data_IF_744652370518
#
_entry.id   IF_744652370518
#
_cell.length_a   1.000
_cell.length_b   1.000
_cell.length_c   1.000
_cell.angle_alpha   90.00
_cell.angle_beta   90.00
_cell.angle_gamma   90.00
#
_symmetry.space_group_name_H-M   'P 1'
#
loop_
_entity.id
_entity.type
_entity.pdbx_description
1 polymer ?
#
# COMPACT_ATOMS: atom_id res chain seq x y z
N UNK A 1 -4.48 27.38 -4.61
CA UNK A 1 -4.34 26.82 -4.04
C UNK A 1 -3.97 26.48 -3.82
N UNK A 2 -2.97 26.37 -3.69
CA UNK A 2 -1.54 25.35 -3.85
C UNK A 2 -1.07 26.26 -3.08
N UNK A 3 -1.32 27.56 -2.92
CA UNK A 3 -0.13 28.46 -1.66
C UNK A 3 -0.20 28.20 -0.84
N UNK A 4 -1.10 27.93 -0.27
CA UNK A 4 -1.57 27.58 1.54
C UNK A 4 -1.09 26.40 1.72
N UNK A 5 -0.43 25.63 0.94
CA UNK A 5 -0.16 24.41 1.43
C UNK A 5 1.63 24.28 2.31
N UNK A 6 2.29 25.42 1.56
CA UNK A 6 3.83 24.59 2.29
C UNK A 6 3.27 24.75 4.04
N UNK A 7 3.03 25.22 4.72
CA UNK A 7 2.97 24.78 6.57
C UNK A 7 1.88 23.66 6.17
N UNK A 8 0.82 23.53 5.55
CA UNK A 8 0.08 22.33 6.08
C UNK A 8 0.80 20.85 5.39
N UNK A 9 1.23 21.36 4.02
CA UNK A 9 1.98 20.33 3.48
C UNK A 9 3.12 19.73 4.15
N UNK A 10 3.73 20.37 4.79
CA UNK A 10 4.99 20.29 6.24
C UNK A 10 4.17 19.18 7.09
N UNK A 11 3.13 19.84 7.81
CA UNK A 11 2.26 19.10 9.16
C UNK A 11 1.87 17.76 8.75
N UNK A 12 0.67 17.82 7.28
CA UNK A 12 0.89 16.65 6.88
C UNK A 12 1.75 15.84 6.53
N UNK A 13 2.72 15.78 6.00
CA UNK A 13 4.10 14.86 6.07
C UNK A 13 4.47 14.44 7.29
N UNK A 14 4.18 15.05 8.18
CA UNK A 14 4.71 14.55 9.56
C UNK A 14 3.64 13.74 10.36
N UNK A 15 2.71 14.24 10.07
CA UNK A 15 1.18 13.32 10.19
C UNK A 15 1.08 12.02 9.75
N UNK A 16 1.54 11.97 8.52
CA UNK A 16 2.03 10.42 7.53
C UNK A 16 2.56 9.44 8.19
N UNK A 17 4.11 10.06 8.77
CA UNK A 17 4.71 9.26 9.00
C UNK A 17 4.06 8.65 10.53
N UNK A 18 3.29 9.21 11.54
CA UNK A 18 2.83 8.91 12.69
C UNK A 18 1.48 8.25 12.73
N UNK A 19 0.23 8.35 11.80
CA UNK A 19 -0.69 8.53 11.65
C UNK A 19 -1.60 7.99 10.73
N UNK A 20 -1.07 8.55 9.49
CA UNK A 20 -2.02 8.52 8.36
C UNK A 20 -1.79 7.39 7.51
N UNK A 21 -1.82 5.64 7.85
CA UNK A 21 -2.02 4.85 7.20
C UNK A 21 -3.07 4.97 5.81
N UNK A 22 -3.97 5.72 6.58
CA UNK A 22 -4.99 6.35 5.50
C UNK A 22 -5.05 7.40 4.27
N UNK A 23 -3.87 8.19 5.04
CA UNK A 23 -3.25 8.99 3.95
C UNK A 23 -2.84 9.03 2.90
N UNK A 24 -1.54 7.53 3.11
CA UNK A 24 -0.63 7.11 1.85
C UNK A 24 -1.47 6.47 1.34
N UNK A 25 -2.70 5.26 1.59
CA UNK A 25 -3.70 4.88 1.15
C UNK A 25 -4.02 5.74 -0.06
N UNK A 26 -4.93 6.53 0.32
CA UNK A 26 -4.98 7.69 -0.71
C UNK A 26 -4.76 8.06 -1.47
N UNK A 27 -3.40 8.32 -1.10
CA UNK A 27 -2.75 9.21 -2.34
C UNK A 27 -1.89 7.88 -3.14
N UNK A 28 -1.64 6.51 -2.79
CA UNK A 28 -1.28 5.65 -3.62
C UNK A 28 -2.80 4.93 -4.54
N UNK A 29 -3.79 5.37 -4.05
CA UNK A 29 -4.92 4.86 -4.36
C UNK A 29 -5.36 5.96 -5.84
N UNK A 30 -5.09 7.06 -5.26
CA UNK A 30 -5.04 8.57 -6.30
C UNK A 30 -4.44 8.22 -7.41
N UNK A 31 -2.93 8.10 -7.22
CA UNK A 31 -2.15 7.67 -8.28
C UNK A 31 -2.31 6.96 -9.34
N UNK A 32 -2.79 5.70 -8.76
CA UNK A 32 -3.07 3.93 -8.96
C UNK A 32 -4.28 4.86 -10.73
N UNK A 33 -5.12 5.41 -9.70
CA UNK A 33 -6.20 5.65 -10.55
C UNK A 33 -5.71 6.48 -11.84
N UNK A 34 -4.98 7.65 -11.50
CA UNK A 34 -4.77 8.01 -12.81
C UNK A 34 -3.83 7.50 -13.83
N UNK A 35 -4.03 6.44 -13.56
CA UNK A 35 -2.88 5.04 -14.42
C UNK A 35 -3.71 4.45 -15.13
N UNK A 36 -5.16 4.70 -15.18
CA UNK A 36 -6.33 3.54 -15.04
C UNK A 36 -6.44 2.52 -14.08
N UNK A 37 -5.75 2.19 -12.86
CA UNK A 37 -5.56 1.04 -12.27
C UNK A 37 -6.61 1.87 -10.85
N UNK A 38 -7.50 0.57 -10.92
CA UNK A 38 -8.64 0.44 -9.74
C UNK A 38 -8.08 -0.07 -8.31
N UNK A 39 -7.97 0.47 -7.43
CA UNK A 39 -7.46 -0.37 -5.96
C UNK A 39 -8.74 0.18 -5.21
N UNK A 40 -9.39 -1.10 -4.72
CA UNK A 40 -9.82 -1.26 -3.41
C UNK A 40 -9.49 -1.02 -2.22
N UNK A 41 -9.93 -0.16 -1.63
CA UNK A 41 -9.01 0.19 -0.34
C UNK A 41 -9.79 -0.77 0.79
N UNK A 42 -9.03 -1.79 2.01
CA UNK A 42 -9.53 -1.80 3.49
C UNK A 42 -10.16 -3.29 3.05
N UNK A 43 -9.98 -4.41 2.15
CA UNK A 43 -10.53 -5.65 1.96
C UNK A 43 -10.61 -6.62 3.03
N UNK A 44 -11.65 -7.55 3.39
CA UNK A 44 -11.32 -8.14 4.35
C UNK A 44 -11.31 -9.84 3.68
N UNK A 45 -10.19 -10.27 3.43
CA UNK A 45 -10.35 -11.43 2.54
C UNK A 45 -10.61 -12.75 3.71
N UNK A 46 -11.26 -13.45 4.23
CA UNK A 46 -11.72 -14.48 4.73
C UNK A 46 -11.11 -14.29 5.96
N UNK A 47 -10.74 -15.20 6.56
CA UNK A 47 -10.34 -15.34 7.78
C UNK A 47 -8.81 -14.53 8.02
N UNK A 48 -8.23 -14.50 7.07
CA UNK A 48 -6.76 -13.83 6.88
C UNK A 48 -6.72 -12.41 7.61
N UNK A 49 -7.57 -11.42 7.40
CA UNK A 49 -7.75 -10.27 7.59
C UNK A 49 -8.25 -8.82 6.72
N UNK A 50 -7.77 -7.63 7.18
CA UNK A 50 -7.87 -7.02 6.20
C UNK A 50 -6.67 -5.97 5.57
N UNK A 51 -6.82 -6.04 4.14
CA UNK A 51 -5.48 -5.80 3.31
C UNK A 51 -6.01 -4.21 3.16
N UNK A 52 -4.78 -3.57 3.17
CA UNK A 52 -4.94 -1.88 2.55
C UNK A 52 -5.34 -2.10 1.14
N UNK A 53 -4.99 -2.46 0.02
CA UNK A 53 -5.29 -2.58 -1.00
C UNK A 53 -5.70 -3.77 -2.21
N UNK A 54 -6.52 -4.08 -2.92
CA UNK A 54 -6.96 -4.73 -3.43
C UNK A 54 -7.29 -4.18 -4.81
N UNK A 55 -6.42 -4.86 -6.18
CA UNK A 55 -6.48 -4.46 -7.31
C UNK A 55 -6.95 -5.63 -8.00
N UNK A 56 -8.27 -5.80 -8.82
CA UNK A 56 -8.92 -7.04 -9.29
C UNK A 56 -9.01 -7.73 -8.31
N UNK A 57 -8.98 -9.20 -8.71
CA UNK A 57 -9.21 -9.79 -8.12
C UNK A 57 -8.15 -10.67 -6.97
N UNK A 58 -7.10 -10.47 -7.27
CA UNK A 58 -6.23 -11.59 -6.81
C UNK A 58 -4.90 -10.44 -6.09
N UNK A 59 -4.78 -9.12 -6.65
CA UNK A 59 -3.24 -8.49 -6.23
C UNK A 59 -3.40 -7.71 -4.76
N UNK A 60 -3.23 -8.29 -3.93
CA UNK A 60 -3.00 -7.34 -2.65
C UNK A 60 -1.83 -6.10 -2.92
N UNK A 61 -1.89 -5.38 -2.44
CA UNK A 61 -1.19 -4.37 -1.96
C UNK A 61 -0.65 -3.66 -0.42
N UNK A 62 0.32 -4.10 0.04
CA UNK A 62 0.34 -3.52 1.79
C UNK A 62 1.61 -2.56 1.89
N UNK A 63 1.24 -1.31 2.39
CA UNK A 63 1.89 -0.25 2.63
C UNK A 63 2.01 -0.20 4.02
N UNK A 64 3.73 -0.28 3.98
CA UNK A 64 3.88 -0.03 5.62
C UNK A 64 5.23 1.04 5.87
N UNK A 65 5.12 1.76 6.78
CA UNK A 65 5.63 3.17 7.13
C UNK A 65 6.07 2.89 8.53
N UNK A 66 6.18 1.66 9.19
CA UNK A 66 6.70 1.49 10.37
C UNK A 66 8.65 0.93 10.53
N UNK A 67 9.10 2.16 11.20
CA UNK A 67 10.68 1.44 11.29
C UNK A 67 11.09 1.68 12.62
N UNK A 68 10.23 0.76 13.54
CA UNK A 68 10.46 0.63 14.54
C UNK A 68 10.86 -0.75 15.28
N UNK A 69 11.17 -1.15 16.34
CA UNK A 69 11.47 -2.38 17.11
C UNK A 69 10.43 -2.47 17.09
N UNK A 70 8.77 -2.59 17.30
CA UNK A 70 8.06 -3.25 17.23
C UNK A 70 8.14 -4.00 15.73
N UNK A 71 9.10 -3.94 14.88
CA UNK A 71 8.46 -4.57 13.44
C UNK A 71 8.46 -5.71 13.52
N UNK A 72 9.90 -6.51 14.19
CA UNK A 72 10.28 -7.48 14.46
C UNK A 72 9.07 -8.85 14.49
N UNK A 73 7.76 -8.72 15.75
CA UNK A 73 6.61 -9.29 15.68
C UNK A 73 6.11 -8.76 14.50
N UNK A 74 5.48 -7.66 14.02
CA UNK A 74 4.88 -7.34 12.90
C UNK A 74 5.41 -8.36 11.65
N UNK A 75 6.44 -7.70 11.44
CA UNK A 75 7.32 -8.43 10.20
C UNK A 75 6.74 -9.83 10.47
N UNK A 76 7.16 -10.86 11.18
CA UNK A 76 7.13 -12.25 11.30
C UNK A 76 5.18 -12.58 10.93
N UNK A 77 4.43 -11.82 11.72
CA UNK A 77 3.16 -11.85 11.01
C UNK A 77 3.15 -11.30 9.66
N UNK A 78 3.25 -10.63 9.34
CA UNK A 78 3.10 -10.32 7.69
C UNK A 78 3.89 -11.15 6.86
N UNK A 79 5.02 -11.82 7.22
CA UNK A 79 5.23 -13.17 6.84
C UNK A 79 4.50 -13.71 6.38
N UNK A 80 3.78 -14.71 7.53
CA UNK A 80 2.75 -15.66 7.90
C UNK A 80 1.13 -15.20 6.92
N UNK A 81 0.87 -13.54 6.63
CA UNK A 81 -0.19 -13.57 6.38
C UNK A 81 0.10 -13.43 5.37
N UNK A 82 1.11 -13.30 4.87
CA UNK A 82 1.78 -13.03 3.17
C UNK A 82 1.46 -14.71 3.22
N UNK A 83 2.14 -15.77 3.08
CA UNK A 83 1.70 -17.09 2.82
C UNK A 83 0.64 -17.36 2.59
N UNK A 84 -0.29 -16.98 3.97
CA UNK A 84 -2.18 -17.09 3.96
C UNK A 84 -2.66 -17.35 2.64
N UNK A 85 -1.97 -15.68 2.32
CA UNK A 85 -2.67 -15.15 1.51
C UNK A 85 -1.91 -15.40 0.27
N UNK A 86 -0.98 -16.06 -0.22
CA UNK A 86 -0.52 -16.87 -1.38
C UNK A 86 -1.00 -18.28 -1.64
N UNK A 87 -1.48 -19.05 -0.34
CA UNK A 87 -1.70 -20.15 -0.51
C UNK A 87 -3.55 -19.81 -1.03
N UNK A 88 -3.77 -18.73 -0.60
CA UNK A 88 -5.48 -18.52 -1.19
C UNK A 88 -5.62 -18.00 -2.89
N UNK A 89 -4.36 -18.11 -3.29
CA UNK A 89 -4.13 -17.56 -4.60
C UNK A 89 -4.14 -16.23 -5.33
N UNK A 90 -3.83 -14.87 -4.11
CA UNK A 90 -3.67 -13.89 -3.82
C UNK A 90 -1.96 -13.72 -4.34
N UNK A 91 -1.87 -12.61 -5.50
CA UNK A 91 -0.14 -12.39 -5.12
C UNK A 91 -0.47 -11.01 -4.63
N UNK A 92 0.93 -11.18 -3.62
CA UNK A 92 1.02 -9.79 -2.48
C UNK A 92 2.06 -9.00 -3.23
N UNK A 93 2.05 -7.82 -3.17
CA UNK A 93 2.90 -6.94 -2.94
C UNK A 93 3.45 -5.74 -1.59
N UNK A 94 4.42 -5.45 -1.75
CA UNK A 94 5.34 -4.68 -0.29
C UNK A 94 5.63 -3.56 -0.50
N UNK A 95 5.17 -2.39 -0.45
CA UNK A 95 6.03 -1.13 -0.45
C UNK A 95 6.03 -0.06 0.87
N UNK A 96 6.74 0.40 0.62
CA UNK A 96 6.92 1.20 2.22
C UNK A 96 6.18 2.79 1.62
N UNK A 97 5.57 3.75 2.42
CA UNK A 97 5.39 4.45 2.29
C UNK A 97 6.28 5.50 1.63
N UNK A 98 7.61 5.45 1.88
CA UNK A 98 8.48 6.19 1.59
C UNK A 98 8.59 6.04 0.19
N UNK A 99 8.47 4.89 -0.59
CA UNK A 99 8.16 4.56 -2.13
C UNK A 99 6.84 5.19 -2.23
N UNK A 100 5.60 5.31 -2.06
CA UNK A 100 4.77 6.01 -2.39
C UNK A 100 4.86 6.58 -2.71
N UNK A 101 5.74 7.87 -2.11
CA UNK A 101 6.02 9.41 -1.94
C UNK A 101 7.28 9.40 -3.11
N UNK A 102 8.29 8.95 -2.55
CA UNK A 102 9.38 9.08 -3.45
C UNK A 102 9.28 7.97 -4.40
N UNK A 103 8.82 6.66 -4.92
CA UNK A 103 9.41 6.11 -5.87
C UNK A 103 8.32 5.51 -6.09
N UNK A 104 7.55 6.48 -6.37
CA UNK A 104 6.17 5.82 -7.40
C UNK A 104 6.50 5.37 -8.49
N UNK A 105 7.08 5.48 -9.17
CA UNK A 105 7.72 5.38 -10.93
C UNK A 105 7.77 3.38 -10.62
N UNK A 106 8.34 2.82 -9.55
CA UNK A 106 9.02 1.85 -9.36
C UNK A 106 7.53 1.31 -9.13
N UNK A 107 7.02 1.65 -8.15
CA UNK A 107 5.90 0.77 -7.54
C UNK A 107 4.20 0.70 -8.66
N UNK A 108 4.44 1.87 -9.55
CA UNK A 108 3.43 1.84 -10.65
C UNK A 108 4.03 0.63 -11.98
N UNK A 109 5.14 0.61 -11.82
CA UNK A 109 5.95 -0.10 -13.19
C UNK A 109 5.74 -1.25 -12.36
N UNK A 110 6.12 -1.90 -11.23
CA UNK A 110 5.67 -2.98 -10.63
C UNK A 110 4.27 -3.89 -10.24
N UNK A 111 3.14 -2.73 -10.41
CA UNK A 111 2.11 -2.89 -10.07
C UNK A 111 1.69 -3.42 -11.76
N UNK A 112 1.47 -2.58 -12.93
CA UNK A 112 1.70 -3.32 -14.10
C UNK A 112 2.02 -4.35 -14.56
N UNK A 113 3.59 -4.84 -14.14
CA UNK A 113 4.18 -6.37 -14.28
C UNK A 113 3.52 -7.07 -13.73
N UNK A 114 2.79 -7.07 -12.66
CA UNK A 114 2.09 -7.60 -11.91
C UNK A 114 0.93 -8.29 -12.93
N UNK A 115 0.26 -7.33 -12.79
CA UNK A 115 -0.98 -7.35 -13.66
C UNK A 115 -0.93 -8.37 -15.06
N UNK A 116 -0.07 -8.30 -15.79
CA UNK A 116 0.60 -8.26 -17.12
C UNK A 116 0.47 -9.70 -16.76
N UNK A 117 1.50 -9.95 -15.91
CA UNK A 117 1.52 -11.81 -15.62
C UNK A 117 0.48 -12.60 -15.28
N UNK A 118 -0.52 -11.64 -14.43
CA UNK A 118 -1.78 -12.31 -14.26
C UNK A 118 -2.74 -12.74 -15.06
N UNK A 119 -2.72 -12.34 -16.30
CA UNK A 119 -3.37 -12.76 -17.49
C UNK A 119 -3.30 -14.33 -18.09
#
# INVERSE_FOLDING_TARGET
>A
MTATLPPHRTTLLSSLDERSEEGIESIARFRLLQSGIRAVPQVVVGEIGRVDLLIGERLVIELDGRETHAQREAFTKDRRRTALLTQGGYTVLHFSYAQVIYDWNLILTTIQAALSLSR
#
